data_IF_120598731907
#
_entry.id   IF_120598731907
#
_cell.length_a   1.000
_cell.length_b   1.000
_cell.length_c   1.000
_cell.angle_alpha   90.00
_cell.angle_beta   90.00
_cell.angle_gamma   90.00
#
_symmetry.space_group_name_H-M   'P 1'
#
loop_
_entity.id
_entity.type
_entity.pdbx_description
1 polymer ?
#
# COMPACT_ATOMS: atom_id res chain seq x y z
N UNK A 1 12.27 1.33 15.24
CA UNK A 1 11.57 1.63 14.58
C UNK A 1 9.90 2.00 15.14
N UNK A 2 9.45 3.23 14.58
CA UNK A 2 8.07 3.96 15.77
C UNK A 2 6.49 3.22 15.22
N UNK A 3 6.65 1.97 14.45
CA UNK A 3 5.59 1.69 13.13
C UNK A 3 4.56 2.79 12.43
N UNK A 4 5.49 4.42 12.64
CA UNK A 4 4.88 5.11 11.20
C UNK A 4 5.52 4.87 9.86
N UNK A 5 4.79 5.34 8.86
CA UNK A 5 5.52 5.75 7.78
C UNK A 5 6.52 7.04 7.56
N UNK A 6 7.89 6.57 7.33
CA UNK A 6 9.08 7.36 6.78
C UNK A 6 9.70 7.13 5.27
N UNK A 7 9.76 8.69 4.95
CA UNK A 7 10.35 8.28 3.60
C UNK A 7 11.56 8.91 3.25
N UNK A 8 12.79 8.32 2.72
CA UNK A 8 14.28 8.43 2.79
C UNK A 8 14.63 8.18 1.18
N UNK A 9 15.50 9.13 0.51
CA UNK A 9 15.74 9.01 -0.64
C UNK A 9 14.47 8.38 -1.62
N UNK A 10 13.31 8.66 -1.74
CA UNK A 10 12.45 8.09 -2.61
C UNK A 10 11.89 6.90 -2.10
N UNK A 11 12.31 6.50 -1.08
CA UNK A 11 12.01 5.08 -0.14
C UNK A 11 10.80 5.43 0.78
N UNK A 12 9.77 4.74 0.51
CA UNK A 12 8.74 4.55 2.01
C UNK A 12 9.26 3.76 2.87
N UNK A 13 9.29 3.60 4.27
CA UNK A 13 9.76 2.36 5.13
C UNK A 13 8.58 2.49 5.86
N UNK A 14 8.17 1.26 6.50
CA UNK A 14 7.80 1.27 8.10
C UNK A 14 7.72 -0.69 8.54
N UNK A 15 7.88 -0.45 10.39
CA UNK A 15 7.85 -1.45 10.78
C UNK A 15 6.12 -1.63 10.90
N UNK A 16 6.10 -3.14 10.82
CA UNK A 16 4.77 -3.87 10.64
C UNK A 16 4.16 -4.86 11.68
N UNK A 17 3.63 -5.52 12.55
CA UNK A 17 3.58 -6.20 13.11
C UNK A 17 2.20 -7.61 12.33
N UNK A 18 2.25 -8.55 11.75
CA UNK A 18 2.12 -9.40 10.85
C UNK A 18 2.29 -10.66 10.98
N UNK A 19 1.15 -12.05 10.63
CA UNK A 19 1.60 -13.17 10.93
C UNK A 19 2.42 -13.86 11.91
N UNK A 20 2.09 -12.86 12.79
CA UNK A 20 2.45 -13.04 14.20
C UNK A 20 4.17 -13.07 14.64
N UNK A 21 4.26 -12.10 13.71
CA UNK A 21 5.74 -11.65 13.60
C UNK A 21 6.26 -10.34 13.66
N UNK A 22 7.08 -9.36 13.98
CA UNK A 22 7.80 -7.95 13.34
C UNK A 22 8.19 -8.31 11.81
N UNK A 23 7.85 -7.03 10.90
CA UNK A 23 8.68 -7.16 9.47
C UNK A 23 8.70 -5.70 9.06
N UNK A 24 9.44 -5.16 8.76
CA UNK A 24 10.31 -4.01 7.66
C UNK A 24 9.47 -4.19 6.69
N UNK A 25 8.65 -3.52 5.64
CA UNK A 25 8.18 -2.87 4.82
C UNK A 25 9.02 -2.03 4.36
N UNK A 26 9.21 -1.78 3.09
CA UNK A 26 9.59 -0.93 1.86
C UNK A 26 8.83 -1.06 0.70
N UNK A 27 8.85 0.09 0.58
CA UNK A 27 8.63 0.50 -1.42
C UNK A 27 9.10 2.12 -1.83
N UNK A 28 9.06 1.62 -3.29
CA UNK A 28 9.66 2.68 -3.92
C UNK A 28 8.85 2.59 -5.76
N UNK A 29 8.65 3.82 -6.39
CA UNK A 29 7.82 3.65 -7.45
C UNK A 29 9.44 4.41 -8.44
N UNK A 30 9.79 3.71 -8.99
CA UNK A 30 11.05 3.99 -9.68
C UNK A 30 10.60 4.83 -11.35
N UNK A 31 9.04 4.32 -11.64
CA UNK A 31 8.52 4.92 -13.13
C UNK A 31 6.92 5.13 -12.44
N UNK A 32 5.99 5.53 -13.39
CA UNK A 32 4.73 5.94 -12.82
C UNK A 32 3.70 4.67 -13.23
N UNK A 33 4.37 3.64 -13.95
CA UNK A 33 3.67 2.22 -13.97
C UNK A 33 4.62 1.39 -12.98
N UNK A 34 5.74 1.51 -12.29
CA UNK A 34 6.38 0.63 -11.83
C UNK A 34 6.61 0.67 -10.43
N UNK A 35 6.18 -0.54 -9.16
CA UNK A 35 6.47 -0.24 -8.05
C UNK A 35 7.43 -0.66 -7.71
N UNK A 36 8.35 -1.08 -6.84
CA UNK A 36 9.17 -2.24 -6.48
C UNK A 36 8.56 -2.38 -4.81
N UNK A 37 8.35 -2.90 -3.86
CA UNK A 37 7.78 -3.35 -3.03
C UNK A 37 9.23 -4.82 -2.09
N UNK A 38 9.02 -4.29 -1.20
CA UNK A 38 10.11 -5.39 -0.24
C UNK A 38 9.71 -5.52 0.88
N UNK A 39 9.92 -6.42 1.68
CA UNK A 39 9.95 -7.00 2.95
C UNK A 39 10.82 -7.57 3.49
N UNK A 40 10.95 -7.62 5.03
CA UNK A 40 12.02 -8.34 5.72
C UNK A 40 11.36 -8.41 6.84
N UNK A 41 12.10 -10.03 7.69
CA UNK A 41 11.73 -10.79 8.82
C UNK A 41 12.43 -11.61 9.19
N UNK A 42 12.51 -12.11 10.21
CA UNK A 42 13.46 -13.10 10.76
C UNK A 42 12.60 -14.62 10.06
N UNK A 43 11.39 -14.47 9.52
CA UNK A 43 11.03 -15.63 9.13
C UNK A 43 10.42 -15.31 7.13
N UNK A 44 10.66 -16.61 6.22
CA UNK A 44 10.00 -16.34 5.02
C UNK A 44 8.56 -16.00 5.08
N UNK A 45 7.82 -17.12 6.30
CA UNK A 45 6.39 -16.53 6.06
C UNK A 45 5.82 -15.18 6.75
N UNK A 46 6.54 -14.85 7.29
CA UNK A 46 6.04 -12.87 8.42
C UNK A 46 6.50 -12.44 6.76
N UNK A 47 7.57 -12.18 5.85
CA UNK A 47 7.78 -11.94 5.28
C UNK A 47 6.96 -11.85 4.13
N UNK A 48 6.66 -12.69 3.59
CA UNK A 48 5.84 -12.84 2.30
C UNK A 48 4.07 -12.49 2.83
N UNK A 49 3.19 -12.63 4.51
CA UNK A 49 2.60 -11.57 5.09
C UNK A 49 3.13 -10.29 5.35
N UNK A 50 3.60 -9.92 5.38
CA UNK A 50 4.34 -8.62 5.28
C UNK A 50 4.21 -7.92 3.68
N UNK A 51 4.61 -8.86 2.85
CA UNK A 51 4.40 -7.89 0.88
C UNK A 51 2.76 -8.09 0.68
N UNK A 52 2.22 -9.23 1.31
CA UNK A 52 0.22 -9.24 1.36
C UNK A 52 0.19 -8.17 1.51
N UNK A 53 -0.11 -7.35 2.91
CA UNK A 53 -0.36 -6.51 3.61
C UNK A 53 -0.06 -5.13 3.31
N UNK A 54 1.71 -4.91 2.64
CA UNK A 54 2.03 -4.10 1.82
C UNK A 54 0.87 -3.68 0.70
N UNK A 55 1.12 -4.52 -0.26
CA UNK A 55 0.55 -4.88 -1.40
C UNK A 55 -1.30 -4.02 -1.38
N UNK A 56 -1.72 -4.53 -0.44
CA UNK A 56 -3.24 -4.36 -0.20
C UNK A 56 -3.17 -2.51 0.50
N UNK A 57 -2.16 -2.68 1.61
CA UNK A 57 -2.47 -1.44 1.94
C UNK A 57 -1.81 0.19 1.24
N UNK A 58 -1.71 0.20 0.18
CA UNK A 58 -0.90 0.44 -0.85
C UNK A 58 -2.07 0.50 -2.46
N UNK A 59 -3.04 -0.65 -2.15
CA UNK A 59 -4.09 -0.55 -3.33
C UNK A 59 -3.12 -1.13 -4.76
N UNK A 60 -2.04 -1.47 -4.81
CA UNK A 60 -1.36 -1.63 -5.88
C UNK A 60 -2.03 -2.67 -7.31
N UNK A 61 -3.04 -3.24 -6.50
CA UNK A 61 -3.58 -4.24 -6.83
C UNK A 61 -4.81 -3.74 -7.41
N UNK A 62 -5.46 -2.90 -7.10
CA UNK A 62 -6.65 -2.04 -7.18
C UNK A 62 -6.73 -1.77 -8.83
N UNK A 63 -7.65 -1.73 -9.85
CA UNK A 63 -8.10 -1.17 -10.76
C UNK A 63 -9.06 -0.04 -10.82
N UNK A 64 -8.41 1.28 -10.85
CA UNK A 64 -9.17 1.98 -10.74
C UNK A 64 -9.70 2.91 -12.12
N UNK A 65 -9.94 2.56 -13.02
CA UNK A 65 -10.14 2.77 -14.35
C UNK A 65 -11.56 3.35 -14.12
N UNK A 66 -12.51 2.64 -13.54
CA UNK A 66 -13.58 2.45 -13.53
C UNK A 66 -13.92 3.95 -12.50
N UNK A 67 -13.47 3.99 -11.14
CA UNK A 67 -13.69 5.09 -10.30
C UNK A 67 -12.94 6.27 -11.44
N UNK A 68 -12.10 6.46 -12.07
CA UNK A 68 -10.88 7.51 -12.79
C UNK A 68 -12.12 7.66 -13.87
N UNK A 69 -13.20 6.46 -14.75
CA UNK A 69 -13.74 7.25 -15.75
C UNK A 69 -14.98 7.98 -15.27
N UNK A 70 -15.62 7.63 -13.93
CA UNK A 70 -16.86 8.25 -13.42
C UNK A 70 -16.56 9.35 -12.91
N UNK A 71 -15.31 9.73 -12.49
CA UNK A 71 -15.49 10.93 -11.66
C UNK A 71 -14.16 11.86 -12.38
N UNK A 72 -13.50 11.66 -13.18
CA UNK A 72 -12.57 12.55 -14.23
C UNK A 72 -13.62 14.00 -14.47
N UNK A 73 -14.35 14.35 -14.16
CA UNK A 73 -14.76 15.26 -15.15
C UNK A 73 -15.87 15.72 -13.45
N UNK A 74 -15.40 15.27 -12.62
CA UNK A 74 -16.29 16.02 -10.99
C UNK A 74 -15.75 16.96 -10.77
N UNK A 75 -16.72 18.59 -10.59
CA UNK A 75 -16.60 19.86 -10.95
C UNK A 75 -15.58 19.70 -9.58
N UNK A 76 -15.58 18.86 -8.14
CA UNK A 76 -14.82 18.62 -7.30
C UNK A 76 -13.09 18.14 -6.73
N UNK A 77 -13.75 16.87 -7.23
CA UNK A 77 -11.92 16.38 -7.83
C UNK A 77 -11.72 16.12 -9.26
N UNK A 78 -12.66 16.01 -9.70
CA UNK A 78 -11.81 15.91 -11.65
C UNK A 78 -10.71 16.44 -11.71
N UNK A 79 -10.11 17.38 -10.74
CA UNK A 79 -8.73 18.12 -11.71
C UNK A 79 -7.72 17.08 -10.92
N UNK A 80 -7.83 16.95 -9.97
CA UNK A 80 -6.93 16.13 -9.03
C UNK A 80 -7.29 14.36 -9.04
N UNK A 81 -8.28 13.94 -9.61
CA UNK A 81 -8.29 12.49 -10.85
C UNK A 81 -7.29 12.71 -11.90
N UNK A 82 -7.64 13.35 -13.05
CA UNK A 82 -6.91 13.61 -14.30
C UNK A 82 -5.37 13.97 -13.94
N UNK A 83 -4.82 14.94 -13.12
CA UNK A 83 -3.72 15.25 -13.37
C UNK A 83 -2.28 14.16 -12.73
N UNK A 84 -2.96 13.05 -11.60
CA UNK A 84 -2.60 12.06 -11.93
C UNK A 84 -3.02 10.78 -11.63
N UNK A 85 -3.90 9.92 -12.72
CA UNK A 85 -4.01 9.03 -12.87
C UNK A 85 -3.07 7.40 -12.23
N UNK A 86 -2.18 7.66 -12.13
CA UNK A 86 -1.12 6.74 -11.98
C UNK A 86 0.17 6.55 -10.76
N UNK A 87 -0.13 7.95 -10.04
CA UNK A 87 1.08 8.40 -9.38
C UNK A 87 0.30 8.26 -7.83
N UNK A 88 1.14 7.16 -7.30
CA UNK A 88 1.01 6.59 -5.61
C UNK A 88 0.15 7.98 -4.93
N UNK A 89 -1.41 7.28 -4.44
CA UNK A 89 -1.54 8.27 -3.33
C UNK A 89 -1.34 7.49 -2.13
N UNK A 90 -0.95 8.70 -0.75
CA UNK A 90 -0.33 8.58 0.63
C UNK A 90 -1.70 6.85 1.01
N UNK A 91 -0.14 6.34 1.98
CA UNK A 91 -0.91 5.18 2.80
C UNK A 91 -1.93 5.57 3.99
N UNK A 92 -3.08 4.61 3.12
CA UNK A 92 -4.36 5.19 4.35
C UNK A 92 -3.66 4.59 5.50
N UNK A 93 -3.53 5.26 6.88
CA UNK A 93 -3.67 5.47 8.09
C UNK A 93 -4.62 4.16 8.97
N UNK A 94 -4.44 2.80 9.46
CA UNK A 94 -5.28 2.34 9.72
C UNK A 94 -5.05 3.00 11.38
N UNK A 95 -6.86 3.14 11.62
CA UNK A 95 -6.83 3.93 12.97
C UNK A 95 -7.54 2.87 13.42
N UNK A 96 -7.18 1.85 13.23
CA UNK A 96 -7.47 0.65 14.21
C UNK A 96 -6.25 -0.44 13.62
N UNK A 97 -5.33 -1.15 14.52
CA UNK A 97 -4.51 -1.94 14.15
C UNK A 97 -5.28 -3.32 13.32
N UNK A 98 -4.82 -3.92 12.43
CA UNK A 98 -5.16 -4.69 12.27
C UNK A 98 -4.55 -6.01 13.23
N UNK A 99 -5.67 -6.33 13.64
CA UNK A 99 -5.66 -7.48 14.59
C UNK A 99 -5.97 -9.05 14.11
N UNK A 100 -5.12 -9.67 13.50
CA UNK A 100 -5.10 -10.72 12.45
C UNK A 100 -6.99 -11.36 12.93
N UNK A 101 -7.33 -11.57 11.73
CA UNK A 101 -8.27 -12.94 11.57
C UNK A 101 -8.20 -13.08 10.37
N UNK A 102 -8.40 -13.96 10.67
CA UNK A 102 -7.63 -15.80 9.42
C UNK A 102 -8.53 -15.42 7.89
N UNK A 103 -8.85 -14.65 7.91
CA UNK A 103 -10.08 -14.35 6.66
C UNK A 103 -9.98 -13.17 5.83
N UNK A 104 -8.95 -13.09 4.94
CA UNK A 104 -8.82 -12.53 3.48
C UNK A 104 -10.79 -12.76 3.12
N UNK A 105 -11.22 -10.92 2.74
CA UNK A 105 -11.90 -11.26 1.66
C UNK A 105 -11.74 -11.90 0.53
N UNK A 106 -12.13 -12.99 0.19
CA UNK A 106 -11.73 -13.67 -1.29
C UNK A 106 -11.73 -12.55 -2.08
N UNK A 107 -11.24 -11.99 -3.32
CA UNK A 107 -11.07 -11.44 -4.69
C UNK A 107 -12.06 -11.43 -4.88
N UNK A 108 -13.49 -10.86 -5.13
CA UNK A 108 -14.01 -10.82 -6.73
C UNK A 108 -13.22 -10.59 -7.90
#
# INVERSE_FOLDING_TARGET
MDRVWRRRGGVLERLVVVGGGPAVVRAAQPAPDRVVLGAWADTPEVAAAALRWLRWALGVDEDLRAFHDAFRWDPLIGASVRRRPTRWRWPRAPRHAWRGGTSLPAAR
#
